data_IF_143865608440
#
_entry.id   IF_143865608440
#
_cell.length_a   1.000
_cell.length_b   1.000
_cell.length_c   1.000
_cell.angle_alpha   90.00
_cell.angle_beta   90.00
_cell.angle_gamma   90.00
#
_symmetry.space_group_name_H-M   'P 1'
#
loop_
_entity.id
_entity.type
_entity.pdbx_description
1 polymer ?
#
# COMPACT_ATOMS: atom_id res chain seq x y z
N UNK A 1 -52.20 -11.29 11.56
CA UNK A 1 -51.26 -11.31 9.93
C UNK A 1 -50.85 -10.31 9.31
N UNK A 2 -51.49 -8.94 8.85
CA UNK A 2 -50.56 -7.91 8.23
C UNK A 2 -50.29 -7.37 9.29
N UNK A 3 -50.05 -7.02 10.57
CA UNK A 3 -48.64 -6.74 11.44
C UNK A 3 -47.64 -7.25 11.62
N UNK A 4 -47.98 -8.81 11.49
CA UNK A 4 -46.50 -9.84 11.32
C UNK A 4 -46.15 -10.19 10.41
N UNK A 5 -46.35 -9.70 9.17
CA UNK A 5 -45.27 -9.70 8.11
C UNK A 5 -44.96 -8.38 8.00
N UNK A 6 -45.63 -7.09 8.22
CA UNK A 6 -45.37 -5.72 8.40
C UNK A 6 -43.91 -5.36 9.62
N UNK A 7 -44.01 -6.68 10.60
CA UNK A 7 -42.86 -6.39 11.30
C UNK A 7 -41.50 -7.33 11.10
N UNK A 8 -42.40 -8.40 10.29
CA UNK A 8 -40.83 -9.36 10.20
C UNK A 8 -39.78 -8.25 8.64
N UNK A 9 -40.94 -7.58 7.65
CA UNK A 9 -40.15 -6.91 6.71
C UNK A 9 -39.24 -5.84 7.22
N UNK A 10 -40.14 -5.30 8.30
CA UNK A 10 -38.98 -3.70 9.17
C UNK A 10 -37.74 -4.88 9.74
N UNK A 11 -38.01 -5.93 10.52
CA UNK A 11 -36.87 -6.27 11.11
C UNK A 11 -35.86 -6.96 10.06
N UNK A 12 -36.39 -7.35 8.47
CA UNK A 12 -35.06 -7.87 7.30
C UNK A 12 -34.21 -6.73 6.66
N UNK A 13 -35.13 -5.41 6.62
CA UNK A 13 -34.65 -4.27 6.76
C UNK A 13 -33.69 -3.73 7.29
N UNK A 14 -33.88 -3.85 8.58
CA UNK A 14 -32.90 -3.38 9.47
C UNK A 14 -31.30 -3.95 9.70
N UNK A 15 -31.75 -5.64 9.39
CA UNK A 15 -30.98 -6.65 9.56
C UNK A 15 -29.94 -6.64 8.33
N UNK A 16 -30.67 -6.13 6.69
CA UNK A 16 -30.04 -5.54 5.53
C UNK A 16 -28.82 -4.27 5.83
N UNK A 17 -29.57 -3.21 6.01
CA UNK A 17 -29.11 -2.40 6.87
C UNK A 17 -27.78 -2.43 7.82
N UNK A 18 -27.82 -2.66 8.82
CA UNK A 18 -26.82 -3.24 9.27
C UNK A 18 -26.08 -4.42 8.26
N UNK A 19 -25.95 -5.53 8.16
CA UNK A 19 -25.16 -5.70 7.32
C UNK A 19 -24.41 -5.39 6.09
N UNK A 20 -25.16 -4.33 5.67
CA UNK A 20 -24.38 -3.03 4.92
C UNK A 20 -23.33 -2.70 5.67
N UNK A 21 -23.86 -1.53 6.52
CA UNK A 21 -22.74 -0.98 7.12
C UNK A 21 -21.63 -1.46 8.12
N UNK A 22 -21.71 -2.92 8.48
CA UNK A 22 -20.61 -3.15 8.89
C UNK A 22 -20.08 -4.16 7.51
N UNK A 23 -20.10 -4.20 6.66
CA UNK A 23 -19.55 -4.28 5.46
C UNK A 23 -18.66 -3.13 5.26
N UNK A 24 -19.59 -2.13 4.67
CA UNK A 24 -18.70 -0.95 4.65
C UNK A 24 -17.74 -0.47 5.68
N UNK A 25 -18.10 -0.44 7.14
CA UNK A 25 -16.85 -0.39 8.07
C UNK A 25 -15.75 -1.43 7.76
N UNK A 26 -15.75 -2.44 7.49
CA UNK A 26 -15.19 -3.74 7.06
C UNK A 26 -14.15 -3.03 6.18
N UNK A 27 -14.78 -2.23 5.02
CA UNK A 27 -13.78 -2.23 4.06
C UNK A 27 -12.86 -1.15 4.04
N UNK A 28 -13.86 -0.13 4.69
CA UNK A 28 -12.81 1.23 5.15
C UNK A 28 -11.51 0.89 5.90
N UNK A 29 -12.01 0.05 7.05
CA UNK A 29 -11.09 -0.32 7.99
C UNK A 29 -9.83 -1.02 7.18
N UNK A 30 -9.88 -2.01 6.13
CA UNK A 30 -9.07 -1.93 5.25
C UNK A 30 -8.23 -1.64 4.08
N UNK A 31 -8.62 -0.46 3.79
CA UNK A 31 -8.34 1.10 2.74
C UNK A 31 -7.67 1.93 3.78
N UNK A 32 -6.70 2.58 2.62
CA UNK A 32 -6.12 4.10 3.41
C UNK A 32 -6.88 5.19 2.61
N UNK A 33 -7.36 5.96 3.33
CA UNK A 33 -8.52 7.08 2.77
C UNK A 33 -8.07 8.19 1.76
N UNK A 34 -7.00 8.32 1.47
CA UNK A 34 -5.99 9.27 0.74
C UNK A 34 -5.85 8.73 -0.93
N UNK A 35 -5.13 7.62 -0.53
CA UNK A 35 -4.82 6.94 -2.05
C UNK A 35 -5.82 5.55 -2.49
N UNK A 36 -6.84 5.18 -1.50
CA UNK A 36 -7.83 4.52 -2.15
C UNK A 36 -7.21 2.83 -2.05
N UNK A 37 -5.61 2.54 -1.57
CA UNK A 37 -5.05 1.51 -1.53
C UNK A 37 -5.06 0.68 -0.63
N UNK A 38 -4.69 -0.63 -0.29
CA UNK A 38 -4.45 -1.36 0.68
C UNK A 38 -3.95 -0.28 1.95
N UNK A 39 -4.39 -0.96 3.31
CA UNK A 39 -3.73 -0.55 4.22
C UNK A 39 -2.75 -1.35 5.32
N UNK A 40 -2.42 -0.63 6.18
CA UNK A 40 -1.01 -1.72 6.45
C UNK A 40 -1.73 -2.61 7.65
N UNK A 41 -3.13 -2.86 7.79
CA UNK A 41 -3.95 -3.76 8.23
C UNK A 41 -4.06 -4.84 7.56
N UNK A 42 -4.61 -4.42 5.91
CA UNK A 42 -4.76 -5.26 5.10
C UNK A 42 -3.37 -6.19 4.74
N UNK A 43 -2.40 -5.29 4.81
CA UNK A 43 -1.15 -5.97 4.19
C UNK A 43 -0.68 -7.41 5.35
N UNK A 44 -0.38 -6.61 6.39
CA UNK A 44 -0.32 -7.19 7.64
C UNK A 44 -1.49 -8.76 7.39
N UNK A 45 -2.55 -8.53 7.37
CA UNK A 45 -3.78 -9.59 7.36
C UNK A 45 -3.27 -11.03 6.13
N UNK A 46 -2.64 -10.36 4.81
CA UNK A 46 -2.52 -11.22 4.05
C UNK A 46 -1.02 -12.05 3.97
N UNK A 47 -0.33 -11.28 4.64
CA UNK A 47 1.11 -12.29 5.12
C UNK A 47 1.09 -13.36 5.78
N UNK A 48 -0.01 -13.58 6.50
CA UNK A 48 -0.04 -14.74 6.84
C UNK A 48 -1.01 -16.21 5.75
N UNK A 49 -1.45 -15.69 4.96
CA UNK A 49 -1.81 -16.82 3.52
C UNK A 49 -0.54 -16.65 2.71
N UNK A 50 0.13 -15.14 2.74
CA UNK A 50 1.14 -15.58 1.81
C UNK A 50 2.58 -16.32 2.22
N UNK A 51 2.45 -16.39 3.27
CA UNK A 51 3.31 -16.98 3.88
C UNK A 51 3.71 -19.04 3.15
N UNK A 52 2.82 -19.17 2.62
CA UNK A 52 2.58 -20.94 1.77
C UNK A 52 3.24 -20.32 0.49
N UNK A 53 3.55 -19.07 0.14
CA UNK A 53 3.73 -18.88 -1.57
C UNK A 53 4.85 -18.68 -1.83
N UNK A 54 5.88 -18.81 -2.58
CA UNK A 54 6.79 -18.31 -3.15
C UNK A 54 6.69 -17.47 -3.66
N UNK A 55 7.52 -16.05 -2.90
CA UNK A 55 7.24 -14.77 -3.34
C UNK A 55 8.23 -13.90 -2.47
N UNK A 56 7.78 -12.13 -3.14
CA UNK A 56 8.90 -11.53 -1.99
C UNK A 56 7.21 -10.16 -0.88
N UNK A 57 8.07 -9.29 0.28
CA UNK A 57 7.61 -8.49 0.61
C UNK A 57 8.56 -7.74 0.12
N UNK A 58 7.98 -5.95 -0.67
CA UNK A 58 8.88 -5.24 -0.51
C UNK A 58 8.27 -3.99 0.22
N UNK A 59 9.29 -3.51 0.88
CA UNK A 59 9.25 -2.14 1.93
C UNK A 59 9.89 -1.14 1.29
N UNK A 60 8.48 0.08 1.00
CA UNK A 60 9.17 1.49 0.46
C UNK A 60 9.00 2.47 0.98
N UNK A 61 9.90 3.26 1.31
CA UNK A 61 9.89 4.53 2.21
C UNK A 61 10.64 5.56 1.37
N UNK A 62 9.30 6.48 0.54
CA UNK A 62 9.68 7.98 -0.11
C UNK A 62 11.16 8.86 0.38
N UNK A 63 12.23 8.78 -0.53
CA UNK A 63 12.97 9.78 -0.32
C UNK A 63 12.86 11.46 -0.57
N UNK A 64 12.88 11.97 0.44
CA UNK A 64 12.65 13.55 0.61
C UNK A 64 10.92 13.85 0.59
N UNK A 65 10.38 12.87 0.91
CA UNK A 65 8.91 13.32 1.49
C UNK A 65 8.57 14.58 2.02
N UNK A 66 9.17 14.63 3.36
CA UNK A 66 9.17 15.33 4.88
C UNK A 66 9.59 17.15 3.63
N UNK A 67 10.45 17.18 3.46
CA UNK A 67 10.85 18.60 2.87
C UNK A 67 9.90 18.93 2.04
N UNK A 68 9.43 18.14 0.55
CA UNK A 68 8.29 18.58 0.33
C UNK A 68 6.78 18.96 1.17
N UNK A 69 6.56 18.72 2.23
CA UNK A 69 5.03 18.70 3.08
C UNK A 69 5.97 20.40 3.54
N UNK A 70 7.11 20.67 4.21
CA UNK A 70 7.85 21.32 4.88
C UNK A 70 7.87 22.91 3.89
N UNK A 71 8.04 22.58 2.36
CA UNK A 71 8.04 23.35 1.38
C UNK A 71 6.64 23.94 0.56
N UNK A 72 6.10 23.08 0.25
CA UNK A 72 5.00 23.40 -0.31
C UNK A 72 3.99 22.99 -0.05
N UNK A 73 3.27 22.31 1.45
CA UNK A 73 2.17 22.46 2.18
C UNK A 73 1.84 20.71 2.08
N UNK A 74 0.85 20.35 3.32
CA UNK A 74 0.49 19.01 3.32
C UNK A 74 -0.70 18.38 1.88
N UNK A 75 -1.35 19.69 1.62
CA UNK A 75 -1.82 19.48 0.69
C UNK A 75 -1.90 18.67 -0.79
N UNK A 76 -0.35 19.53 -1.22
CA UNK A 76 0.19 19.38 -2.10
C UNK A 76 1.33 18.02 -1.91
N UNK A 77 1.65 17.65 -0.66
CA UNK A 77 2.21 16.22 -0.24
C UNK A 77 1.44 15.50 -0.61
N UNK A 78 -0.43 15.06 -0.69
CA UNK A 78 -1.19 14.38 -0.32
C UNK A 78 -1.19 14.20 -2.14
N UNK A 79 -1.62 15.25 -2.91
CA UNK A 79 -1.57 14.82 -4.16
C UNK A 79 -0.39 14.65 -4.64
N UNK A 80 0.74 14.62 -4.32
CA UNK A 80 2.17 13.49 -4.55
C UNK A 80 2.04 12.43 -4.41
N UNK A 81 1.42 12.18 -2.87
CA UNK A 81 1.03 10.83 -2.42
C UNK A 81 0.25 9.93 -3.58
N UNK A 82 -1.11 10.38 -3.83
CA UNK A 82 -1.53 10.29 -4.92
C UNK A 82 -1.10 9.67 -5.72
N UNK A 83 -0.25 10.71 -6.35
CA UNK A 83 0.04 9.88 -7.84
C UNK A 83 1.95 9.26 -7.68
N UNK A 84 2.47 9.17 -6.37
CA UNK A 84 2.99 7.97 -6.29
C UNK A 84 2.13 6.84 -6.12
N UNK A 85 0.97 6.46 -5.82
CA UNK A 85 -0.23 5.01 -5.71
C UNK A 85 -0.05 4.92 -6.93
N UNK A 86 -0.66 5.96 -7.94
CA UNK A 86 -1.17 5.39 -9.40
C UNK A 86 0.19 5.07 -10.18
N UNK A 87 0.93 5.70 -9.89
CA UNK A 87 2.77 5.22 -10.60
C UNK A 87 3.06 3.20 -10.30
N UNK A 88 2.82 3.51 -9.11
CA UNK A 88 3.37 2.13 -8.45
C UNK A 88 2.11 0.84 -8.74
N UNK A 89 0.74 1.33 -9.11
CA UNK A 89 -0.11 0.37 -9.17
C UNK A 89 0.27 0.18 -10.44
N UNK A 90 0.41 1.57 -11.70
CA UNK A 90 0.36 0.79 -13.40
C UNK A 90 1.54 0.11 -13.43
N UNK A 91 3.00 0.12 -12.39
CA UNK A 91 4.29 -0.45 -12.73
C UNK A 91 4.11 -1.76 -12.32
N UNK A 92 3.64 -2.17 -11.27
CA UNK A 92 3.42 -3.34 -10.91
C UNK A 92 2.57 -4.88 -11.38
N UNK A 93 3.03 -6.00 -11.67
CA UNK A 93 2.31 -6.74 -12.39
C UNK A 93 1.16 -7.61 -12.00
N UNK A 94 -0.03 -8.04 -12.65
CA UNK A 94 -1.16 -8.24 -12.29
C UNK A 94 -1.21 -9.23 -10.86
N UNK A 95 -1.61 -8.97 -10.24
CA UNK A 95 -1.90 -10.37 -9.04
C UNK A 95 -0.87 -9.55 -7.91
N UNK A 96 -0.29 -8.73 -7.89
CA UNK A 96 1.03 -7.63 -7.34
C UNK A 96 -0.38 -7.48 -5.95
N UNK A 97 -0.08 -6.96 -4.57
CA UNK A 97 -1.00 -6.57 -3.57
C UNK A 97 0.20 -5.08 -3.47
N UNK A 98 -0.40 -3.97 -3.54
CA UNK A 98 0.22 -2.97 -3.22
C UNK A 98 -0.65 -2.50 -2.37
N UNK A 99 -0.34 -1.77 -1.01
CA UNK A 99 -0.51 -1.04 0.04
C UNK A 99 0.25 0.16 0.67
N UNK A 100 -0.55 1.01 1.21
CA UNK A 100 0.07 2.14 1.60
C UNK A 100 0.25 1.91 3.48
N UNK A 101 1.48 2.05 3.97
CA UNK A 101 1.67 1.43 5.39
C UNK A 101 1.44 2.96 6.63
N UNK A 102 1.45 3.89 5.64
CA UNK A 102 1.21 5.44 6.74
C UNK A 102 2.20 6.19 5.95
N UNK A 103 1.79 7.87 6.67
CA UNK A 103 2.57 8.73 5.75
C UNK A 103 3.39 8.90 4.66
N UNK A 104 5.01 8.11 4.17
CA UNK A 104 5.24 7.92 3.27
C UNK A 104 6.06 6.54 2.85
N UNK A 105 5.30 5.45 3.31
CA UNK A 105 5.66 4.62 3.66
C UNK A 105 4.61 3.41 2.64
N UNK A 106 5.07 2.61 1.93
CA UNK A 106 4.53 1.23 1.05
C UNK A 106 5.04 0.40 1.56
N UNK A 107 4.05 -0.70 1.03
CA UNK A 107 4.42 -2.05 1.00
C UNK A 107 3.93 -2.53 -0.21
N UNK A 108 4.62 -3.94 -1.11
CA UNK A 108 4.00 -4.10 -1.63
C UNK A 108 4.23 -6.53 -1.77
N UNK A 109 3.71 -7.18 -1.47
CA UNK A 109 3.38 -8.54 -1.62
C UNK A 109 3.42 -8.86 -2.86
N UNK A 110 4.71 -9.42 -3.52
CA UNK A 110 4.60 -10.13 -4.48
C UNK A 110 5.07 -11.39 -4.74
N UNK A 111 3.73 -12.54 -5.81
CA UNK A 111 4.29 -13.57 -5.99
C UNK A 111 4.92 -14.17 -7.44
N UNK A 112 6.27 -14.70 -6.65
CA UNK A 112 7.63 -14.78 -8.05
C UNK A 112 8.65 -14.99 -7.15
N UNK A 113 9.72 -15.32 -8.37
CA UNK A 113 11.07 -15.68 -7.67
C UNK A 113 12.01 -14.83 -7.40
N UNK A 114 13.01 -14.68 -6.90
CA UNK A 114 13.69 -13.26 -5.85
C UNK A 114 13.96 -12.58 -7.02
N UNK A 115 14.56 -12.99 -8.45
CA UNK A 115 14.88 -12.28 -8.95
C UNK A 115 13.90 -11.45 -9.71
N UNK A 116 12.95 -11.67 -9.76
CA UNK A 116 11.04 -11.01 -10.40
C UNK A 116 10.88 -9.99 -9.24
N UNK A 117 10.89 -10.21 -8.33
CA UNK A 117 10.84 -9.10 -7.32
C UNK A 117 11.84 -8.33 -6.52
N UNK A 118 13.16 -8.55 -7.42
CA UNK A 118 14.37 -7.10 -7.54
C UNK A 118 13.97 -6.44 -8.49
N UNK A 119 13.69 -6.84 -9.73
CA UNK A 119 12.91 -6.64 -11.09
C UNK A 119 11.77 -5.88 -11.02
N UNK A 120 10.83 -6.24 -9.64
CA UNK A 120 9.77 -5.23 -9.88
C UNK A 120 10.19 -4.01 -8.56
N UNK A 121 11.45 -3.81 -7.75
CA UNK A 121 11.73 -3.15 -7.24
C UNK A 121 11.99 -1.95 -7.73
N UNK A 122 13.17 -2.46 -8.97
CA UNK A 122 13.72 -1.39 -9.72
C UNK A 122 12.91 -0.87 -11.07
N UNK A 123 11.58 -1.48 -11.52
CA UNK A 123 10.29 -1.00 -12.17
C UNK A 123 9.67 0.35 -11.25
N UNK A 124 9.23 -0.21 -9.98
CA UNK A 124 8.78 0.70 -8.84
C UNK A 124 9.72 2.34 -8.51
N UNK A 125 11.05 1.89 -8.25
CA UNK A 125 11.99 3.07 -7.75
C UNK A 125 12.42 4.00 -9.44
N UNK A 126 12.08 2.94 -10.88
CA UNK A 126 12.30 4.08 -12.28
C UNK A 126 11.29 4.75 -12.14
N UNK A 127 10.08 4.66 -11.87
CA UNK A 127 8.42 5.77 -11.78
C UNK A 127 8.56 6.47 -10.99
N UNK A 128 9.43 7.22 -10.33
CA UNK A 128 9.99 7.98 -9.42
C UNK A 128 11.14 9.05 -10.16
N UNK A 129 11.58 8.48 -11.52
CA UNK A 129 12.92 9.28 -12.10
C UNK A 129 12.62 10.19 -12.49
N UNK A 130 10.79 10.20 -12.98
CA UNK A 130 10.10 11.52 -13.78
C UNK A 130 9.20 11.98 -12.52
N UNK A 131 9.66 13.58 -12.67
CA UNK A 131 9.33 14.66 -11.99
C UNK A 131 7.59 14.79 -11.54
N UNK A 132 7.03 15.17 -10.77
CA UNK A 132 5.51 14.66 -10.50
C UNK A 132 5.21 16.99 -10.79
N UNK A 133 3.65 17.17 -11.43
CA UNK A 133 3.65 18.17 -12.09
C UNK A 133 2.39 18.54 -11.27
N UNK A 134 2.62 19.15 -10.26
CA UNK A 134 1.19 19.59 -9.10
C UNK A 134 1.42 20.93 -9.17
N UNK A 135 0.32 21.68 -9.04
CA UNK A 135 0.23 22.61 -9.23
C UNK A 135 1.25 24.37 -9.63
N UNK A 136 1.37 23.44 -10.96
CA UNK A 136 2.19 24.05 -11.67
C UNK A 136 3.59 24.14 -11.46
N UNK A 137 4.25 23.14 -10.05
CA UNK A 137 5.15 23.18 -10.04
C UNK A 137 5.69 21.92 -10.11
N UNK A 138 7.49 21.52 -10.44
CA UNK A 138 7.73 20.83 -10.46
C UNK A 138 7.97 19.74 -9.33
N UNK A 139 7.90 18.71 -8.71
CA UNK A 139 8.33 17.97 -7.40
C UNK A 139 9.01 16.77 -7.90
N UNK A 140 10.31 16.54 -7.28
CA UNK A 140 11.10 15.36 -7.80
C UNK A 140 11.40 15.05 -6.13
N UNK A 141 11.55 13.18 -5.96
CA UNK A 141 11.73 12.30 -4.93
C UNK A 141 12.00 11.18 -5.50
N UNK A 142 13.06 10.64 -4.84
CA UNK A 142 13.38 8.94 -4.96
C UNK A 142 12.59 8.18 -3.91
N UNK A 143 12.77 6.99 -3.81
CA UNK A 143 12.04 5.94 -2.81
C UNK A 143 13.53 4.91 -2.79
N UNK A 144 13.63 4.44 -1.54
CA UNK A 144 14.13 3.19 -0.62
C UNK A 144 13.74 2.28 -0.52
N UNK A 145 14.01 0.88 -1.10
CA UNK A 145 12.96 -0.37 -1.14
C UNK A 145 13.81 -1.25 -0.68
N UNK A 146 13.04 -1.95 0.60
CA UNK A 146 13.70 -3.10 1.02
C UNK A 146 13.17 -4.18 0.44
N UNK A 147 13.79 -5.30 -0.14
CA UNK A 147 13.06 -6.83 -0.63
C UNK A 147 13.63 -8.18 0.23
N UNK A 148 12.50 -8.57 0.86
CA UNK A 148 12.63 -9.56 1.70
C UNK A 148 12.03 -10.93 0.61
N UNK A 149 12.25 -11.70 0.73
CA UNK A 149 12.47 -13.20 -0.11
C UNK A 149 11.57 -13.27 1.23
N UNK A 150 10.27 -14.14 0.58
CA UNK A 150 9.49 -15.04 1.42
C UNK A 150 10.45 -16.59 1.72
N UNK A 151 10.44 -16.74 3.11
CA UNK A 151 11.14 -18.08 3.31
C UNK A 151 10.35 -18.72 3.99
N UNK A 152 9.27 -18.64 4.10
CA UNK A 152 7.88 -19.66 5.40
C UNK A 152 8.12 -19.19 6.54
N UNK A 153 9.07 -18.27 7.03
CA UNK A 153 9.11 -17.53 8.55
C UNK A 153 8.44 -16.44 8.60
N UNK A 154 7.78 -16.32 9.68
CA UNK A 154 6.82 -15.38 10.67
C UNK A 154 7.91 -13.79 10.50
N UNK A 155 9.40 -13.78 9.99
CA UNK A 155 9.86 -12.86 10.26
C UNK A 155 9.72 -11.67 8.83
N UNK A 156 9.43 -12.35 8.21
CA UNK A 156 9.30 -11.35 6.54
C UNK A 156 9.24 -9.52 6.66
N UNK A 157 7.93 -9.44 7.62
CA UNK A 157 8.00 -7.78 7.98
C UNK A 157 9.27 -7.34 8.41
N UNK A 158 9.84 -7.75 9.33
CA UNK A 158 10.99 -7.76 9.94
C UNK A 158 12.07 -8.26 9.19
N UNK A 159 12.11 -8.45 7.87
CA UNK A 159 13.43 -8.78 7.30
C UNK A 159 13.24 -7.66 6.11
N UNK A 160 12.08 -7.40 5.61
CA UNK A 160 12.09 -6.50 4.91
C UNK A 160 12.56 -4.96 5.22
N UNK A 161 11.96 -4.50 6.27
CA UNK A 161 11.92 -3.65 7.55
C UNK A 161 13.53 -3.06 7.43
N UNK A 162 14.23 -4.30 7.59
CA UNK A 162 15.37 -4.17 8.19
C UNK A 162 16.51 -4.44 6.43
N UNK A 163 16.02 -4.70 4.98
CA UNK A 163 16.71 -4.32 4.09
C UNK A 163 15.86 -3.09 3.72
N UNK A 164 15.22 -2.51 4.09
CA UNK A 164 14.72 -0.82 3.64
C UNK A 164 15.44 0.09 4.44
N UNK A 165 15.52 -0.18 5.52
CA UNK A 165 16.48 0.64 6.42
C UNK A 165 17.99 1.10 5.81
N UNK A 166 18.83 -0.40 5.79
CA UNK A 166 20.04 -0.39 4.86
C UNK A 166 20.16 0.36 3.26
N UNK A 167 18.90 0.06 2.80
CA UNK A 167 18.59 0.45 1.39
C UNK A 167 18.91 2.45 1.74
N UNK A 168 17.62 2.69 2.73
CA UNK A 168 17.71 4.35 2.87
C UNK A 168 19.19 4.67 3.37
N UNK A 169 19.93 4.11 4.53
CA UNK A 169 21.28 4.28 4.97
C UNK A 169 22.33 4.91 3.91
N UNK A 170 22.40 3.32 3.08
CA UNK A 170 23.28 3.29 1.82
C UNK A 170 23.10 4.23 1.12
N UNK A 171 22.62 4.56 0.91
CA UNK A 171 21.82 5.28 -0.45
C UNK A 171 21.97 4.44 -1.49
N UNK A 172 21.64 2.94 -1.78
CA UNK A 172 21.49 2.15 -2.71
C UNK A 172 20.19 2.11 -3.27
N UNK A 173 19.13 2.46 -3.22
CA UNK A 173 17.77 2.83 -3.41
C UNK A 173 17.21 1.45 -3.65
N UNK A 174 17.76 0.22 -3.59
CA UNK A 174 17.28 -1.00 -3.69
C UNK A 174 18.59 -2.51 -2.69
#
# INVERSE_FOLDING_TARGET
AIATLALAFARMALALTQAKNIGQERLLARTDELTGLPNRRRLVSEIDSFIQKEGALLLLDLDGFKPINDIHGHETGDKVLQQVALRFERALPHGALLARLGGDEFGVLYEGGHESALEVALALRATLSYPFHINNQEIQLGVSIGVAKNTGEKDLLVRADNAMYKAKREGLGV
#
